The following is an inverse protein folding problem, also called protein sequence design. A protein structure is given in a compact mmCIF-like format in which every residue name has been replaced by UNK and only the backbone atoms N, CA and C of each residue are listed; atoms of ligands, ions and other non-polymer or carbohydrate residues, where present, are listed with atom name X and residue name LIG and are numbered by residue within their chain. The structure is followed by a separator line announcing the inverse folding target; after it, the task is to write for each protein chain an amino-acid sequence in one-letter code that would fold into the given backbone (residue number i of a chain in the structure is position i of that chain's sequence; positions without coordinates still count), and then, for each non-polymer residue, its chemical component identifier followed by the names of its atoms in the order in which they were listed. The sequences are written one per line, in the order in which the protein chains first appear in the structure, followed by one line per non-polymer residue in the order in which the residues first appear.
data_IF_961823207728
#
_entry.id   IF_961823207728
#
_cell.length_a   1.000
_cell.length_b   1.000
_cell.length_c   1.000
_cell.angle_alpha   90.00
_cell.angle_beta   90.00
_cell.angle_gamma   90.00
#
_symmetry.space_group_name_H-M   'P 1'
#
loop_
_entity.id
_entity.type
_entity.pdbx_description
1 polymer ?
#
# COMPACT_ATOMS: atom_id res chain seq x y z
N UNK A 1 -19.26 23.89 11.63
CA UNK A 1 -18.69 22.12 11.75
C UNK A 1 -18.94 21.43 13.08
N UNK A 2 -18.96 20.46 13.10
CA UNK A 2 -19.13 19.85 14.41
C UNK A 2 -17.65 19.60 14.80
N UNK A 3 -17.68 19.54 16.21
CA UNK A 3 -16.01 19.15 16.70
C UNK A 3 -16.33 17.82 16.50
N UNK A 4 -16.76 17.02 16.96
CA UNK A 4 -16.72 15.34 16.67
C UNK A 4 -15.93 15.04 15.00
N UNK A 5 -16.52 15.95 13.99
CA UNK A 5 -16.18 15.79 12.60
C UNK A 5 -14.85 16.27 12.53
N UNK A 6 -14.43 17.14 13.00
CA UNK A 6 -13.44 17.71 13.18
C UNK A 6 -12.03 16.71 13.78
N UNK A 7 -12.34 16.63 15.03
CA UNK A 7 -11.60 15.51 15.34
C UNK A 7 -11.29 14.28 14.55
N UNK A 8 -12.27 13.74 13.87
CA UNK A 8 -11.89 12.52 12.70
C UNK A 8 -11.22 12.88 11.94
N UNK A 9 -11.50 14.17 11.26
CA UNK A 9 -10.43 14.42 10.12
C UNK A 9 -9.20 14.63 10.64
N UNK A 10 -8.98 15.18 11.85
CA UNK A 10 -7.90 15.35 12.51
C UNK A 10 -6.93 13.97 12.91
N UNK A 11 -8.06 13.10 13.26
CA UNK A 11 -7.28 11.71 13.71
C UNK A 11 -6.99 10.98 12.28
N UNK A 12 -7.50 11.05 11.15
CA UNK A 12 -7.63 10.36 9.81
C UNK A 12 -5.93 11.37 8.93
N UNK A 13 -6.05 12.43 9.49
CA UNK A 13 -5.13 13.66 8.51
C UNK A 13 -3.64 12.81 9.34
N UNK A 14 -3.48 12.92 10.39
CA UNK A 14 -2.48 12.56 11.43
C UNK A 14 -2.25 10.91 11.30
N UNK A 15 -2.81 10.02 11.24
CA UNK A 15 -2.45 8.88 10.35
C UNK A 15 -1.99 8.72 9.31
N UNK A 16 -2.69 9.55 8.45
CA UNK A 16 -2.17 9.36 6.84
C UNK A 16 -0.37 9.74 7.05
N UNK A 17 -0.36 10.99 7.28
CA UNK A 17 1.03 11.63 7.74
C UNK A 17 1.66 10.97 8.01
N UNK A 18 1.65 10.38 8.62
CA UNK A 18 2.23 9.08 9.79
C UNK A 18 2.78 8.29 9.24
N UNK A 19 1.75 7.83 8.47
CA UNK A 19 2.04 6.54 7.67
C UNK A 19 2.94 6.65 6.13
N UNK A 20 2.72 7.94 6.12
CA UNK A 20 3.49 8.49 5.15
C UNK A 20 5.07 8.87 5.36
N UNK A 21 5.12 9.79 6.13
CA UNK A 21 6.55 9.89 6.84
C UNK A 21 7.18 8.58 6.59
N UNK A 22 6.93 7.28 6.94
CA UNK A 22 8.32 6.16 6.91
C UNK A 22 7.48 5.48 5.96
N UNK A 23 8.04 5.44 4.68
CA UNK A 23 7.78 4.31 4.21
C UNK A 23 8.83 3.22 4.17
N UNK A 24 8.41 1.89 4.80
CA UNK A 24 9.42 0.65 4.31
C UNK A 24 9.63 0.61 3.36
N UNK A 25 10.85 0.01 3.15
CA UNK A 25 11.06 -0.85 1.95
C UNK A 25 11.44 0.01 0.68
N UNK A 26 11.86 1.40 1.07
CA UNK A 26 11.63 2.28 -0.18
C UNK A 26 12.69 2.62 -0.95
N UNK A 27 13.41 1.47 -1.49
CA UNK A 27 14.76 1.53 -1.99
C UNK A 27 14.19 0.27 -3.11
N UNK A 28 15.07 0.69 -4.44
CA UNK A 28 14.79 -0.22 -5.94
C UNK A 28 15.79 -1.39 -5.14
N UNK A 29 15.26 -2.77 -5.83
CA UNK A 29 16.47 -3.50 -5.55
C UNK A 29 16.92 -3.76 -6.66
N UNK A 30 18.42 -4.57 -6.11
CA UNK A 30 19.43 -4.08 -7.49
C UNK A 30 19.58 -5.39 -8.60
N UNK A 31 18.16 -6.43 -8.01
CA UNK A 31 18.36 -7.57 -8.97
C UNK A 31 17.21 -8.28 -8.86
N UNK A 32 16.07 -8.23 -9.29
CA UNK A 32 14.49 -8.21 -8.93
C UNK A 32 14.33 -9.37 -9.58
N UNK A 33 13.37 -10.19 -9.49
CA UNK A 33 12.83 -11.53 -9.87
C UNK A 33 11.56 -10.39 -11.21
N UNK A 34 10.53 -9.67 -10.68
CA UNK A 34 10.20 -9.29 -10.99
C UNK A 34 10.43 -7.69 -11.10
N UNK A 35 9.63 -6.64 -11.99
CA UNK A 35 9.81 -5.19 -11.52
C UNK A 35 8.14 -4.69 -12.35
N UNK A 36 7.85 -3.74 -11.79
CA UNK A 36 6.50 -3.42 -12.50
C UNK A 36 6.46 -1.71 -12.32
N UNK A 37 6.03 -1.26 -12.93
CA UNK A 37 5.70 0.55 -13.04
C UNK A 37 4.07 0.58 -13.19
N UNK A 38 4.04 1.34 -12.30
CA UNK A 38 2.63 2.04 -12.45
C UNK A 38 2.02 3.56 -12.52
N UNK A 39 1.26 3.91 -13.33
CA UNK A 39 1.07 5.68 -13.74
C UNK A 39 -0.47 5.65 -13.30
N UNK A 40 -0.93 6.71 -12.21
CA UNK A 40 -2.35 6.80 -12.31
C UNK A 40 -2.52 8.66 -13.49
N UNK A 41 -3.04 8.44 -14.52
CA UNK A 41 -3.33 9.67 -15.05
C UNK A 41 -4.36 10.63 -14.77
N UNK A 42 -4.95 9.97 -13.74
CA UNK A 42 -5.56 11.44 -12.71
C UNK A 42 -5.06 12.19 -12.28
N UNK A 43 -4.35 11.25 -10.99
CA UNK A 43 -3.69 11.92 -10.00
C UNK A 43 -2.24 12.36 -10.44
N UNK A 44 -1.30 12.05 -11.26
CA UNK A 44 -0.18 12.06 -11.73
C UNK A 44 1.37 10.52 -10.85
N UNK A 45 0.24 10.21 -9.77
CA UNK A 45 1.03 9.51 -9.54
C UNK A 45 1.83 8.06 -9.92
N UNK A 46 2.98 7.66 -9.45
CA UNK A 46 3.75 6.47 -10.45
C UNK A 46 4.34 5.78 -9.07
N UNK A 47 4.09 4.44 -8.92
CA UNK A 47 4.92 3.51 -8.54
C UNK A 47 5.62 2.42 -9.26
N UNK A 48 7.09 2.25 -8.76
CA UNK A 48 7.61 1.35 -9.30
C UNK A 48 7.70 -0.21 -7.95
N UNK A 49 7.70 -1.04 -8.18
CA UNK A 49 7.82 -2.16 -7.20
C UNK A 49 8.62 -3.17 -7.72
N UNK A 50 9.52 -3.50 -7.44
CA UNK A 50 10.57 -4.68 -7.38
C UNK A 50 10.51 -5.58 -6.27
N UNK A 51 10.43 -7.07 -6.73
CA UNK A 51 9.93 -8.23 -5.69
C UNK A 51 11.03 -9.08 -6.19
N UNK A 52 11.26 -9.46 -5.28
CA UNK A 52 12.36 -11.44 -5.45
C UNK A 52 11.34 -12.38 -4.56
N UNK A 53 11.18 -13.56 -5.33
CA UNK A 53 10.12 -14.31 -4.78
C UNK A 53 11.15 -15.91 -4.42
N UNK A 54 10.80 -16.63 -3.74
CA UNK A 54 11.09 -17.87 -3.14
C UNK A 54 10.39 -18.67 -2.78
N UNK A 55 10.07 -19.86 -3.68
CA UNK A 55 8.73 -20.69 -3.05
C UNK A 55 7.62 -20.33 -3.17
N UNK A 56 6.91 -19.28 -4.22
CA UNK A 56 5.80 -18.16 -4.11
C UNK A 56 5.72 -17.59 -2.68
N UNK A 57 6.76 -17.02 -2.33
CA UNK A 57 6.85 -16.38 -1.20
C UNK A 57 7.58 -15.19 -1.65
N UNK A 58 7.20 -13.99 -1.47
CA UNK A 58 7.70 -12.78 -1.42
C UNK A 58 9.51 -12.46 -0.27
N UNK A 59 10.34 -12.39 -0.61
CA UNK A 59 11.30 -13.11 0.21
C UNK A 59 12.56 -11.28 0.06
N UNK A 60 11.92 -10.61 -0.93
CA UNK A 60 12.35 -9.00 -0.89
C UNK A 60 11.66 -8.46 -1.44
N UNK A 61 11.37 -6.48 -1.32
CA UNK A 61 10.40 -5.71 -2.30
C UNK A 61 11.33 -4.76 -1.72
N UNK A 62 10.98 -3.82 -3.23
CA UNK A 62 11.76 -2.38 -3.07
C UNK A 62 10.60 -1.60 -3.67
N UNK A 63 10.26 -0.44 -3.10
CA UNK A 63 9.54 0.41 -4.30
C UNK A 63 10.09 1.87 -4.36
N UNK A 64 9.85 2.52 -5.25
CA UNK A 64 10.03 3.66 -5.70
C UNK A 64 8.20 4.55 -5.72
N UNK A 65 7.80 5.53 -4.95
CA UNK A 65 6.85 5.99 -5.30
C UNK A 65 6.63 7.26 -4.93
N UNK A 66 6.09 7.72 -6.25
CA UNK A 66 6.01 9.45 -6.42
C UNK A 66 4.45 9.53 -5.98
N UNK A 67 3.90 9.99 -5.36
CA UNK A 67 2.64 10.10 -5.10
C UNK A 67 2.31 11.04 -4.07
N UNK A 68 1.09 11.55 -3.85
CA UNK A 68 0.94 12.35 -2.91
C UNK A 68 0.60 11.75 -1.65
N UNK A 69 0.12 12.30 -0.44
CA UNK A 69 0.20 11.66 1.70
C UNK A 69 -0.67 10.59 1.51
N UNK A 70 -1.32 10.41 0.34
CA UNK A 70 -2.66 9.27 0.78
C UNK A 70 -2.20 8.02 -0.28
N UNK A 71 -1.53 8.09 -1.16
CA UNK A 71 -0.77 7.36 -2.02
C UNK A 71 0.68 6.69 -1.38
N UNK A 72 1.10 7.54 -0.50
CA UNK A 72 2.26 7.14 0.30
C UNK A 72 2.08 6.24 1.35
N UNK A 73 0.74 7.11 2.37
CA UNK A 73 0.34 6.38 3.27
C UNK A 73 0.07 4.86 2.79
N UNK A 74 -0.80 3.88 1.88
CA UNK A 74 -0.77 2.89 1.60
C UNK A 74 -0.09 2.20 0.75
N UNK A 75 1.13 3.41 0.10
CA UNK A 75 2.51 2.14 -0.04
C UNK A 75 3.41 1.50 1.21
N UNK A 76 3.00 2.50 2.64
CA UNK A 76 3.70 2.29 4.04
C UNK A 76 2.82 1.03 4.55
N UNK A 77 1.95 1.12 4.51
CA UNK A 77 0.70 -0.55 5.10
C UNK A 77 1.38 -1.28 3.45
N UNK A 78 1.46 -1.11 2.75
CA UNK A 78 2.19 -2.35 1.99
C UNK A 78 2.91 -2.86 2.18
N UNK A 79 4.29 -2.33 2.31
CA UNK A 79 5.55 -2.29 2.50
C UNK A 79 5.71 -2.92 3.85
N UNK A 80 5.05 -2.56 4.69
CA UNK A 80 5.57 -3.00 6.07
C UNK A 80 4.50 -4.73 6.76
N UNK A 81 3.70 -5.23 5.56
CA UNK A 81 3.21 -6.31 5.38
C UNK A 81 3.41 -7.44 4.11
N UNK A 82 4.21 -6.99 3.26
CA UNK A 82 4.48 -7.78 2.52
C UNK A 82 5.58 -8.96 2.43
N UNK A 83 6.74 -8.54 3.14
CA UNK A 83 7.30 -9.56 3.11
C UNK A 83 7.09 -11.12 3.29
N UNK A 84 6.78 -12.32 3.45
CA UNK A 84 6.53 -13.45 3.69
C UNK A 84 5.02 -13.83 3.33
N UNK A 85 4.48 -12.80 2.13
CA UNK A 85 3.59 -12.69 1.55
C UNK A 85 3.21 -13.79 0.56
N UNK A 86 2.65 -14.62 -0.06
CA UNK A 86 2.56 -15.94 -1.34
C UNK A 86 1.25 -14.49 -2.67
N UNK A 87 1.73 -14.81 -3.42
CA UNK A 87 1.14 -14.07 -4.42
C UNK A 87 -0.35 -14.50 -4.73
N UNK A 88 -1.09 -15.24 -3.98
CA UNK A 88 -2.29 -15.76 -3.67
C UNK A 88 -2.83 -14.86 -2.18
N UNK A 89 -2.43 -14.35 -1.44
CA UNK A 89 -2.34 -13.56 -0.22
C UNK A 89 -2.31 -11.97 -0.98
N UNK A 90 -1.61 -11.67 -1.73
CA UNK A 90 -1.57 -10.61 -2.14
C UNK A 90 -3.01 -10.33 -2.70
N UNK A 91 -3.07 -10.66 -4.43
CA UNK A 91 -4.25 -11.09 -5.20
C UNK A 91 -5.48 -10.69 -4.49
N UNK A 92 -5.50 -11.65 -3.02
CA UNK A 92 -6.86 -11.84 -1.96
C UNK A 92 -6.71 -10.16 -1.67
N UNK A 93 -5.99 -9.56 -1.19
CA UNK A 93 -5.74 -8.02 -0.42
C UNK A 93 -6.53 -7.33 -1.21
N UNK A 94 -5.63 -7.58 -2.59
CA UNK A 94 -6.17 -6.91 -3.66
C UNK A 94 -7.42 -6.70 -4.13
N UNK A 95 -8.08 -7.78 -4.32
CA UNK A 95 -9.37 -8.27 -4.94
C UNK A 95 -10.48 -7.73 -3.44
N UNK A 96 -10.56 -7.47 -2.00
CA UNK A 96 -10.66 -7.61 -0.90
C UNK A 96 -10.74 -5.86 -1.34
N UNK A 97 -9.80 -5.50 -1.50
CA UNK A 97 -9.53 -3.66 -1.31
C UNK A 97 -10.54 -3.36 -2.44
N UNK A 98 -10.36 -3.59 -3.41
CA UNK A 98 -11.54 -3.02 -4.67
C UNK A 98 -12.98 -3.68 -4.09
N UNK A 99 -13.16 -4.43 -3.79
CA UNK A 99 -14.57 -4.91 -3.15
C UNK A 99 -14.98 -3.93 -2.36
N UNK A 100 -14.30 -3.41 -1.80
CA UNK A 100 -14.39 -2.33 -0.38
C UNK A 100 -14.49 -0.88 -0.78
N UNK A 101 -13.56 -0.43 -1.54
CA UNK A 101 -13.87 0.79 -2.18
C UNK A 101 -15.01 0.68 -3.63
N UNK A 102 -15.40 -0.60 -4.13
CA UNK A 102 -16.57 -0.29 -5.47
C UNK A 102 -17.47 -0.49 -4.71
N UNK A 103 -17.74 -1.20 -4.40
CA UNK A 103 -19.34 -2.16 -3.77
C UNK A 103 -19.85 -2.23 -2.02
N UNK A 104 -18.51 -1.25 -1.15
CA UNK A 104 -18.81 -0.74 0.21
C UNK A 104 -18.85 -2.22 0.81
N UNK A 105 -18.03 -3.08 0.74
CA UNK A 105 -17.83 -4.43 1.15
C UNK A 105 -17.17 -4.31 2.43
N UNK A 106 -16.50 -5.16 3.04
CA UNK A 106 -15.88 -5.39 4.83
C UNK A 106 -14.56 -5.22 4.26
N UNK A 107 -13.88 -4.70 5.31
CA UNK A 107 -12.40 -4.45 5.41
C UNK A 107 -11.76 -5.42 5.07
N UNK A 108 -10.62 -5.18 4.24
CA UNK A 108 -9.66 -6.35 3.95
C UNK A 108 -9.02 -7.20 5.73
N UNK A 109 -8.93 -8.25 5.27
CA UNK A 109 -8.50 -9.43 5.80
C UNK A 109 -7.21 -8.83 6.49
N UNK A 110 -6.57 -9.54 7.83
CA UNK A 110 -5.25 -9.10 7.58
C UNK A 110 -4.21 -10.01 6.69
N UNK A 111 -3.19 -9.34 6.55
CA UNK A 111 -2.39 -8.13 6.96
C UNK A 111 -2.89 -6.86 6.40
N UNK A 112 -4.02 -6.71 5.36
CA UNK A 112 -4.40 -5.29 4.96
C UNK A 112 -5.20 -4.71 5.36
N UNK A 113 -5.93 -4.86 6.72
CA UNK A 113 -6.97 -4.32 7.59
C UNK A 113 -6.46 -2.64 7.83
N UNK A 114 -5.18 -2.51 7.38
CA UNK A 114 -5.05 -0.92 7.25
C UNK A 114 -5.32 0.41 6.10
N UNK A 115 -5.61 -0.77 5.40
CA UNK A 115 -6.22 -0.15 4.29
C UNK A 115 -7.21 0.91 3.83
#
# INVERSE_FOLDING_TARGET
MDNEETELINLYSAKILSLAATIPLSNRLKDPDASVRKHSPICGSTVTVDLKTSNNVIIAFGQDIKACALGQAAASVLGRNVIGLTKSEIKKGRDQLSEMLTNNGPIPDKPFEGF
#
